data_IF_919981535065
#
_entry.id   IF_919981535065
#
_cell.length_a   1.000
_cell.length_b   1.000
_cell.length_c   1.000
_cell.angle_alpha   90.00
_cell.angle_beta   90.00
_cell.angle_gamma   90.00
#
_symmetry.space_group_name_H-M   'P 1'
#
loop_
_entity.id
_entity.type
_entity.pdbx_description
1 polymer ?
#
# COMPACT_ATOMS: atom_id res chain seq x y z
N UNK A 1 20.26 -3.20 -9.70
CA UNK A 1 20.77 -1.83 -9.31
C UNK A 1 19.10 -1.26 -8.68
N UNK A 2 19.35 -0.11 -8.69
CA UNK A 2 18.08 0.43 -7.41
C UNK A 2 17.53 1.20 -8.42
N UNK A 3 16.28 1.19 -8.56
CA UNK A 3 15.58 1.50 -9.63
C UNK A 3 15.19 2.50 -9.62
N UNK A 4 15.32 3.40 -10.69
CA UNK A 4 15.38 5.05 -11.01
C UNK A 4 13.99 5.73 -10.84
N UNK A 5 12.61 4.15 -11.29
CA UNK A 5 11.19 4.69 -11.54
C UNK A 5 11.09 3.74 -10.29
N UNK A 6 10.44 4.03 -8.61
CA UNK A 6 9.45 3.33 -8.02
C UNK A 6 8.21 3.21 -7.92
N UNK A 7 7.66 4.22 -8.45
CA UNK A 7 6.24 4.72 -8.71
C UNK A 7 5.95 5.54 -9.75
N UNK A 8 4.69 4.85 -10.28
CA UNK A 8 4.24 5.92 -11.36
C UNK A 8 3.05 5.29 -11.90
N UNK A 9 2.44 5.78 -12.40
CA UNK A 9 0.98 5.88 -12.78
C UNK A 9 0.15 4.49 -14.04
N UNK A 10 -1.09 4.52 -14.49
CA UNK A 10 -1.33 3.72 -15.70
C UNK A 10 -1.55 4.98 -16.08
N UNK A 11 -0.89 4.63 -17.60
CA UNK A 11 -1.43 5.91 -18.84
C UNK A 11 -2.42 5.02 -19.37
N UNK A 12 -3.45 4.68 -19.27
CA UNK A 12 -4.43 3.76 -20.11
C UNK A 12 -5.15 2.80 -18.76
N UNK A 13 -6.18 2.93 -18.92
CA UNK A 13 -7.33 1.82 -18.31
C UNK A 13 -6.31 0.28 -18.44
N UNK A 14 -6.89 -1.03 -18.03
CA UNK A 14 -6.24 -1.83 -17.88
C UNK A 14 -7.55 -2.98 -17.19
N UNK A 15 -7.76 -4.04 -18.28
CA UNK A 15 -8.85 -5.06 -17.93
C UNK A 15 -8.72 -6.07 -17.06
N UNK A 16 -9.33 -6.41 -16.00
CA UNK A 16 -8.74 -8.19 -15.51
C UNK A 16 -8.92 -8.92 -17.48
N UNK A 17 -7.83 -9.96 -16.92
CA UNK A 17 -7.10 -10.31 -18.29
C UNK A 17 -6.43 -9.87 -19.03
N UNK A 18 -6.40 -8.79 -18.97
CA UNK A 18 -4.87 -8.27 -19.54
C UNK A 18 -3.40 -8.87 -18.82
N UNK A 19 -2.52 -8.68 -19.84
CA UNK A 19 -1.16 -9.19 -19.17
C UNK A 19 0.19 -7.85 -19.57
N UNK A 20 -0.29 -6.64 -19.52
CA UNK A 20 0.59 -5.23 -20.82
C UNK A 20 -0.49 -4.41 -19.94
N UNK A 21 0.44 -3.50 -18.93
CA UNK A 21 0.26 -2.58 -18.29
C UNK A 21 1.08 -1.31 -18.79
N UNK A 22 0.53 -0.17 -19.67
CA UNK A 22 0.93 0.68 -19.90
C UNK A 22 1.07 2.03 -19.17
N UNK A 23 2.06 2.56 -18.64
CA UNK A 23 2.88 3.09 -17.49
C UNK A 23 2.86 5.03 -17.86
N UNK A 24 2.71 5.40 -17.36
CA UNK A 24 3.41 7.08 -17.52
C UNK A 24 4.99 7.26 -17.93
N UNK A 25 5.54 6.65 -17.36
CA UNK A 25 6.86 6.75 -17.08
C UNK A 25 7.58 5.58 -17.28
N UNK A 26 8.65 5.82 -18.43
CA UNK A 26 9.51 4.39 -18.52
C UNK A 26 10.31 3.51 -17.24
N UNK A 27 10.22 2.28 -17.11
CA UNK A 27 10.60 1.81 -15.80
C UNK A 27 12.01 1.14 -16.00
N UNK A 28 12.76 0.57 -15.58
CA UNK A 28 13.81 -0.46 -15.52
C UNK A 28 13.74 -1.33 -14.45
N UNK A 29 12.59 -1.69 -14.19
CA UNK A 29 12.07 -3.07 -13.59
C UNK A 29 12.93 -4.49 -14.08
N UNK A 30 12.95 -5.23 -13.34
CA UNK A 30 13.25 -6.65 -14.08
C UNK A 30 12.14 -7.80 -13.99
N UNK A 31 12.93 -8.35 -14.78
CA UNK A 31 11.76 -10.07 -15.15
C UNK A 31 11.59 -10.57 -12.95
N UNK A 32 10.55 -11.01 -12.56
CA UNK A 32 10.35 -11.53 -11.29
C UNK A 32 10.76 -10.52 -10.20
N UNK A 33 10.92 -9.43 -10.58
CA UNK A 33 9.87 -7.89 -9.74
C UNK A 33 8.78 -8.18 -9.34
N UNK A 34 8.15 -8.11 -8.00
CA UNK A 34 6.94 -7.82 -7.75
C UNK A 34 6.65 -6.34 -7.84
N UNK A 35 5.19 -5.72 -8.32
CA UNK A 35 4.57 -4.93 -8.67
C UNK A 35 3.24 -4.49 -7.65
N UNK A 36 2.83 -3.29 -7.31
CA UNK A 36 1.56 -3.33 -6.58
C UNK A 36 0.89 -2.07 -7.36
N UNK A 37 -0.47 -2.22 -7.74
CA UNK A 37 -1.58 -1.80 -8.39
C UNK A 37 -2.56 -1.33 -6.94
N UNK A 38 -2.42 -0.31 -7.07
CA UNK A 38 -3.46 0.42 -6.30
C UNK A 38 -4.52 1.61 -6.92
N UNK A 39 -5.96 0.91 -7.01
CA UNK A 39 -6.93 1.72 -7.59
C UNK A 39 -6.96 3.07 -7.11
N UNK A 40 -7.46 4.26 -7.92
CA UNK A 40 -7.78 5.32 -7.72
C UNK A 40 -8.81 5.72 -6.62
N UNK A 41 -9.89 4.95 -6.56
CA UNK A 41 -11.19 4.99 -5.41
C UNK A 41 -11.00 3.66 -5.16
N UNK A 42 -11.47 3.97 -4.05
CA UNK A 42 -12.08 2.45 -3.13
C UNK A 42 -13.86 2.67 -3.27
N UNK A 43 -14.59 1.62 -3.50
CA UNK A 43 -15.64 1.54 -3.54
C UNK A 43 -16.18 1.43 -1.84
N UNK A 44 -16.94 2.44 -1.35
CA UNK A 44 -17.51 2.33 -0.33
C UNK A 44 -17.77 0.91 0.37
N UNK A 45 -17.25 0.10 1.08
CA UNK A 45 -17.56 -0.86 1.83
C UNK A 45 -16.33 -1.93 1.26
N UNK A 46 -15.32 -1.72 0.29
CA UNK A 46 -15.04 -2.60 -0.31
C UNK A 46 -13.64 -2.91 -0.61
N UNK A 47 -13.10 -1.51 0.24
CA UNK A 47 -11.54 -1.45 0.23
C UNK A 47 -10.66 -1.06 -1.02
N UNK A 48 -10.11 -0.20 -0.92
CA UNK A 48 -9.04 0.07 -2.21
C UNK A 48 -8.51 -1.53 -3.12
N UNK A 49 -9.03 -1.52 -3.83
CA UNK A 49 -8.61 -2.85 -4.35
C UNK A 49 -6.90 -2.70 -5.23
N UNK A 50 -6.23 -3.90 -3.80
CA UNK A 50 -5.26 -4.09 -4.07
C UNK A 50 -4.63 -5.28 -5.05
N UNK A 51 -3.70 -4.59 -5.88
CA UNK A 51 -3.40 -6.88 -6.60
C UNK A 51 -1.72 -6.85 -6.89
N UNK A 52 -1.32 -7.33 -6.03
CA UNK A 52 0.56 -7.78 -6.66
C UNK A 52 0.58 -8.48 -7.95
N UNK A 53 1.48 -7.81 -8.89
CA UNK A 53 2.00 -8.39 -10.06
C UNK A 53 3.26 -8.65 -10.01
N UNK A 54 3.72 -10.05 -10.99
CA UNK A 54 5.07 -10.19 -11.05
C UNK A 54 5.34 -9.81 -13.00
N UNK A 55 6.76 -8.88 -12.68
CA UNK A 55 7.00 -8.46 -13.73
C UNK A 55 7.29 -9.45 -14.85
N UNK A 56 7.11 -9.74 -16.00
CA UNK A 56 7.67 -10.67 -16.60
C UNK A 56 8.83 -10.33 -17.67
N UNK A 57 8.63 -8.82 -18.45
CA UNK A 57 9.55 -8.00 -19.00
C UNK A 57 8.87 -6.28 -19.13
N UNK A 58 9.99 -6.02 -19.72
CA UNK A 58 9.71 -4.14 -19.86
C UNK A 58 9.89 -4.04 -21.21
N UNK A 59 9.25 -3.32 -21.96
CA UNK A 59 9.60 -2.16 -23.10
C UNK A 59 8.94 -1.13 -22.66
N UNK A 60 10.30 -0.23 -22.44
CA UNK A 60 9.71 1.16 -21.98
C UNK A 60 8.69 1.30 -20.46
N UNK A 61 7.97 2.03 -21.29
CA UNK A 61 6.74 2.30 -20.27
C UNK A 61 5.67 1.11 -20.47
N UNK A 62 6.08 0.43 -21.33
CA UNK A 62 5.03 -0.88 -21.07
C UNK A 62 5.43 -2.06 -20.40
N UNK A 63 4.94 -2.27 -19.39
CA UNK A 63 4.85 -3.72 -18.56
C UNK A 63 3.88 -4.56 -18.63
N UNK A 64 4.74 -6.01 -18.86
CA UNK A 64 4.22 -7.02 -18.91
C UNK A 64 4.33 -8.09 -18.04
N UNK A 65 3.32 -8.80 -17.49
CA UNK A 65 3.03 -9.62 -15.95
C UNK A 65 3.23 -10.89 -16.78
N UNK A 66 3.45 -11.43 -15.49
CA UNK A 66 3.74 -13.13 -15.77
C UNK A 66 2.33 -13.58 -16.26
N UNK A 67 1.46 -13.33 -14.93
CA UNK A 67 -0.03 -13.41 -14.95
C UNK A 67 -0.98 -12.33 -15.38
N UNK A 68 -2.25 -12.84 -15.92
CA UNK A 68 -2.88 -11.74 -16.54
C UNK A 68 -3.85 -11.09 -15.02
N UNK A 69 -4.19 -10.03 -15.46
CA UNK A 69 -4.54 -8.92 -13.76
C UNK A 69 -6.01 -9.45 -13.79
N UNK A 70 -6.43 -9.48 -12.07
CA UNK A 70 -7.60 -10.20 -11.35
C UNK A 70 -8.87 -9.11 -11.27
N UNK A 71 -7.89 -7.72 -11.78
CA UNK A 71 -9.29 -6.90 -11.85
C UNK A 71 -8.78 -5.94 -12.51
N UNK A 72 -9.90 -5.05 -13.13
CA UNK A 72 -10.17 -3.93 -14.35
C UNK A 72 -9.16 -2.66 -13.01
N UNK A 73 -8.60 -1.90 -13.90
CA UNK A 73 -8.02 -0.66 -13.32
C UNK A 73 -8.42 0.50 -14.33
N UNK A 74 -9.64 1.18 -13.94
CA UNK A 74 -10.14 2.77 -15.06
C UNK A 74 -9.22 3.58 -14.42
N UNK A 75 -9.08 4.94 -15.32
CA UNK A 75 -8.67 6.23 -14.92
C UNK A 75 -10.05 7.21 -15.27
N UNK A 76 -10.45 7.98 -14.01
CA UNK A 76 -11.67 8.49 -13.43
C UNK A 76 -11.57 9.93 -13.96
N UNK A 77 -12.32 10.92 -14.39
CA UNK A 77 -12.24 12.61 -14.08
C UNK A 77 -13.37 12.56 -13.31
N UNK A 78 -12.89 13.99 -12.49
CA UNK A 78 -13.70 14.40 -11.60
C UNK A 78 -13.76 15.88 -11.53
N UNK A 79 -14.79 16.58 -12.09
CA UNK A 79 -14.88 17.82 -11.98
C UNK A 79 -15.03 18.79 -10.59
N UNK A 80 -14.31 19.24 -9.86
CA UNK A 80 -14.23 19.69 -8.22
C UNK A 80 -13.71 21.20 -8.62
N UNK A 81 -14.73 21.72 -8.03
CA UNK A 81 -15.03 23.39 -8.21
C UNK A 81 -14.12 24.15 -9.23
N UNK A 82 -14.56 24.09 -10.73
CA UNK A 82 -14.33 24.08 -11.85
C UNK A 82 -12.48 23.47 -12.62
N UNK A 83 -12.40 23.09 -11.84
CA UNK A 83 -11.31 22.31 -12.21
C UNK A 83 -11.56 20.35 -12.55
N UNK A 84 -10.65 19.94 -13.42
CA UNK A 84 -10.51 18.93 -13.71
C UNK A 84 -9.09 18.24 -13.18
N UNK A 85 -9.91 17.20 -12.48
CA UNK A 85 -8.99 16.18 -11.40
C UNK A 85 -9.18 14.48 -11.97
N UNK A 86 -7.69 14.16 -12.68
CA UNK A 86 -7.61 12.91 -13.25
C UNK A 86 -6.99 11.78 -12.18
N UNK A 87 -7.99 10.98 -12.07
CA UNK A 87 -7.31 10.01 -10.84
C UNK A 87 -7.19 8.97 -11.28
N UNK A 88 -5.23 8.42 -11.36
CA UNK A 88 -5.15 7.22 -11.98
C UNK A 88 -4.49 6.37 -11.09
N UNK A 89 -4.61 4.88 -11.30
CA UNK A 89 -4.38 3.77 -10.57
C UNK A 89 -2.71 4.05 -10.58
N UNK A 90 -2.53 3.46 -9.16
CA UNK A 90 -1.04 3.94 -9.41
C UNK A 90 -0.45 2.17 -9.35
N UNK A 91 1.36 2.35 -9.56
CA UNK A 91 2.02 1.44 -9.87
C UNK A 91 3.30 1.23 -9.28
N UNK A 92 3.41 0.75 -8.01
CA UNK A 92 4.87 0.57 -7.42
C UNK A 92 5.29 -0.80 -7.06
N UNK A 93 6.79 -0.42 -7.51
CA UNK A 93 7.55 -1.43 -7.26
C UNK A 93 7.42 -1.89 -6.11
N UNK A 94 7.31 -3.07 -5.48
CA UNK A 94 7.81 -3.88 -4.19
C UNK A 94 9.48 -4.38 -4.40
N UNK A 95 10.08 -3.33 -3.49
CA UNK A 95 11.49 -3.64 -3.05
C UNK A 95 11.33 -4.65 -2.14
N UNK A 96 11.82 -5.85 -2.27
CA UNK A 96 12.62 -6.42 -0.51
C UNK A 96 13.74 -5.97 -0.06
N UNK A 97 14.52 -5.25 -0.45
CA UNK A 97 15.63 -4.89 0.05
C UNK A 97 15.52 -3.86 1.20
N UNK A 98 14.49 -3.52 1.50
CA UNK A 98 14.19 -3.17 3.30
C UNK A 98 12.73 -3.98 3.81
N UNK A 99 12.62 -5.20 4.31
CA UNK A 99 11.21 -5.25 5.24
C UNK A 99 11.58 -4.68 6.47
N UNK A 100 10.28 -4.12 6.79
CA UNK A 100 10.06 -3.68 8.69
C UNK A 100 8.59 -4.65 8.82
N UNK A 101 9.05 -5.57 9.54
CA UNK A 101 7.86 -6.39 9.90
C UNK A 101 7.77 -6.40 11.07
N UNK A 102 6.34 -6.39 11.33
CA UNK A 102 5.61 -6.22 12.66
C UNK A 102 5.37 -7.79 12.92
N UNK A 103 5.68 -8.56 15.03
CA UNK A 103 5.54 -9.65 15.28
C UNK A 103 4.01 -10.06 15.50
N UNK A 104 3.45 -10.67 14.24
CA UNK A 104 2.37 -11.31 13.79
C UNK A 104 2.49 -12.81 14.74
N UNK A 105 1.57 -12.30 15.96
CA UNK A 105 1.21 -14.00 16.84
C UNK A 105 -0.02 -14.62 16.20
N UNK A 106 0.14 -15.74 16.59
CA UNK A 106 -0.40 -17.05 16.17
C UNK A 106 -1.99 -16.43 16.72
N UNK A 107 -2.29 -15.95 18.41
CA UNK A 107 -3.48 -14.97 18.43
C UNK A 107 -3.95 -13.95 17.43
N UNK A 108 -3.24 -13.61 17.37
CA UNK A 108 -3.30 -12.64 16.31
C UNK A 108 -4.38 -13.50 14.62
N UNK A 109 -3.49 -14.22 14.59
CA UNK A 109 -4.15 -15.08 13.17
C UNK A 109 -5.62 -15.64 13.30
N UNK A 110 -5.45 -16.51 14.10
CA UNK A 110 -6.76 -16.73 14.97
C UNK A 110 -8.06 -15.77 15.00
N UNK A 111 -7.71 -14.72 15.37
CA UNK A 111 -8.70 -13.48 15.70
C UNK A 111 -8.96 -13.51 14.02
N UNK A 112 -8.21 -12.97 12.71
CA UNK A 112 -8.32 -12.30 11.49
C UNK A 112 -9.00 -13.62 10.86
N UNK A 113 -8.55 -15.03 11.38
CA UNK A 113 -9.47 -16.17 10.81
C UNK A 113 -11.06 -15.51 11.32
N UNK A 114 -11.49 -15.83 12.49
CA UNK A 114 -12.79 -15.55 12.89
C UNK A 114 -13.48 -14.48 12.59
N UNK A 115 -12.49 -13.63 12.10
CA UNK A 115 -13.27 -12.49 11.34
C UNK A 115 -13.45 -12.48 10.18
N UNK A 116 -12.92 -13.41 9.49
CA UNK A 116 -13.33 -13.50 7.82
C UNK A 116 -14.29 -14.51 7.98
N UNK A 117 -14.54 -15.39 8.30
CA UNK A 117 -15.85 -16.25 8.47
C UNK A 117 -17.32 -15.79 8.67
N UNK A 118 -17.05 -14.50 9.36
CA UNK A 118 -18.46 -13.50 9.46
C UNK A 118 -18.55 -12.13 8.54
N UNK A 119 -19.25 -13.20 6.93
CA UNK A 119 -19.66 -12.30 6.42
C UNK A 119 -20.91 -12.74 6.39
N UNK A 120 -22.04 -11.86 5.86
CA UNK A 120 -23.52 -11.83 6.04
C UNK A 120 -24.21 -12.24 7.02
N UNK A 121 -24.15 -11.92 8.43
CA UNK A 121 -25.49 -11.49 9.54
C UNK A 121 -25.38 -10.95 9.96
N UNK A 122 -25.93 -9.83 9.88
CA UNK A 122 -26.25 -8.23 11.08
C UNK A 122 -26.74 -9.01 12.21
N UNK A 123 -25.58 -7.91 12.68
CA UNK A 123 -25.50 -7.80 14.30
C UNK A 123 -24.49 -8.02 15.26
N UNK A 124 -23.66 -8.89 14.87
CA UNK A 124 -22.26 -8.78 16.01
C UNK A 124 -21.15 -8.53 15.49
N UNK A 125 -20.84 -7.50 14.64
CA UNK A 125 -19.74 -7.51 14.87
C UNK A 125 -18.18 -6.32 15.26
N UNK A 126 -19.33 -6.22 16.68
CA UNK A 126 -18.62 -5.44 18.28
C UNK A 126 -16.95 -5.98 18.33
N UNK A 127 -16.37 -7.18 18.09
CA UNK A 127 -15.53 -8.14 18.34
C UNK A 127 -14.34 -8.49 17.38
N UNK A 128 -15.14 -7.67 15.67
CA UNK A 128 -14.11 -7.59 15.29
C UNK A 128 -13.88 -5.93 14.52
N UNK A 129 -14.78 -5.13 14.99
CA UNK A 129 -14.42 -3.72 15.32
C UNK A 129 -13.53 -3.61 16.28
N UNK A 130 -12.50 -2.73 16.01
CA UNK A 130 -11.22 -2.25 17.15
C UNK A 130 -11.85 -2.01 18.06
N UNK A 131 -12.87 -2.08 19.15
CA UNK A 131 -13.37 -1.68 20.38
C UNK A 131 -12.33 -1.60 21.31
N UNK A 132 -11.94 -0.31 22.03
CA UNK A 132 -11.49 0.08 22.81
C UNK A 132 -11.49 -0.95 24.25
N UNK A 133 -11.01 -2.35 24.04
CA UNK A 133 -11.32 -3.29 25.12
C UNK A 133 -9.69 -3.89 25.30
N UNK A 134 -8.85 -2.61 26.16
CA UNK A 134 -7.98 -2.84 26.95
C UNK A 134 -8.09 -3.92 28.05
N UNK A 135 -8.21 -5.14 28.15
CA UNK A 135 -7.72 -6.04 29.44
C UNK A 135 -6.50 -6.41 29.05
N UNK A 136 -5.63 -6.32 28.00
CA UNK A 136 -4.12 -6.59 28.08
C UNK A 136 -3.66 -5.30 26.57
N UNK A 137 -3.18 -4.46 27.19
CA UNK A 137 -2.54 -3.51 26.10
C UNK A 137 -1.17 -4.41 25.28
N UNK A 138 -1.20 -4.15 24.35
CA UNK A 138 -0.14 -4.54 23.37
C UNK A 138 -0.13 -5.67 22.76
N UNK A 139 -0.74 -7.09 23.47
CA UNK A 139 -0.67 -8.22 22.70
C UNK A 139 -1.24 -8.51 21.50
N UNK A 140 -2.21 -7.61 20.97
CA UNK A 140 -2.84 -7.20 19.46
C UNK A 140 -2.37 -6.63 18.94
N UNK A 141 -1.51 -5.76 18.85
CA UNK A 141 -1.63 -4.62 18.47
C UNK A 141 -0.20 -4.58 17.64
N UNK A 142 0.20 -4.71 16.43
CA UNK A 142 0.90 -4.29 15.74
C UNK A 142 1.42 -3.11 14.95
N UNK A 143 2.49 -2.86 15.33
CA UNK A 143 3.06 -1.06 14.87
C UNK A 143 4.03 -0.79 14.72
N UNK A 144 4.85 -0.09 13.68
CA UNK A 144 6.19 0.26 14.18
C UNK A 144 6.11 1.82 14.12
N UNK A 145 7.36 2.15 15.04
CA UNK A 145 7.52 4.03 15.04
C UNK A 145 8.46 3.82 14.55
N UNK A 146 8.75 4.35 13.15
CA UNK A 146 9.99 4.69 12.88
C UNK A 146 10.98 6.17 13.20
N UNK A 147 11.67 6.43 14.20
CA UNK A 147 12.17 7.46 15.06
C UNK A 147 13.21 7.81 14.38
N UNK A 148 13.08 9.23 13.66
CA UNK A 148 14.63 10.03 13.14
C UNK A 148 15.37 11.70 13.62
N UNK A 149 16.46 11.66 14.33
CA UNK A 149 16.39 12.19 14.89
C UNK A 149 17.85 12.96 14.30
N UNK A 150 17.59 14.16 13.89
CA UNK A 150 18.80 15.09 13.48
C UNK A 150 19.16 15.99 14.37
N UNK A 151 20.87 16.00 14.24
CA UNK A 151 21.79 17.11 14.98
C UNK A 151 21.57 18.50 14.61
N UNK A 152 21.63 19.16 15.25
CA UNK A 152 21.47 21.03 14.96
C UNK A 152 22.41 21.51 13.83
N UNK A 153 23.85 20.97 13.61
CA UNK A 153 24.91 21.28 13.43
C UNK A 153 25.17 20.73 11.67
N UNK A 154 23.85 20.03 10.94
CA UNK A 154 23.88 19.72 9.58
C UNK A 154 22.62 19.55 9.32
N UNK A 155 21.96 19.81 7.57
CA UNK A 155 20.72 19.41 7.74
C UNK A 155 20.54 18.14 7.16
N UNK A 156 19.83 17.52 7.70
CA UNK A 156 19.59 16.31 7.59
C UNK A 156 18.28 16.09 6.82
N UNK A 157 18.80 15.59 5.37
CA UNK A 157 17.69 14.90 4.34
C UNK A 157 17.21 13.56 4.73
N UNK A 158 16.25 12.75 4.99
CA UNK A 158 16.17 11.26 5.01
C UNK A 158 14.99 11.28 4.24
N UNK A 159 15.56 10.30 3.35
CA UNK A 159 14.95 9.60 2.34
C UNK A 159 14.45 8.02 2.39
N UNK A 160 13.73 7.93 3.18
CA UNK A 160 12.76 5.93 2.90
C UNK A 160 12.43 5.72 1.55
N UNK A 161 13.14 4.71 0.89
CA UNK A 161 12.89 4.51 -0.61
C UNK A 161 13.08 2.93 -0.87
N UNK A 162 12.29 2.32 -1.71
CA UNK A 162 12.11 0.95 -1.41
C UNK A 162 11.78 0.07 0.13
N UNK A 163 11.14 1.00 0.82
CA UNK A 163 10.98 0.02 1.98
C UNK A 163 9.46 -0.82 2.41
N UNK A 164 9.82 -1.85 2.05
CA UNK A 164 8.48 -2.17 2.27
C UNK A 164 7.49 -2.89 4.18
N UNK A 165 6.17 -2.53 4.56
CA UNK A 165 6.03 -2.46 6.25
C UNK A 165 5.08 -3.26 5.71
N UNK A 166 5.30 -4.63 6.27
CA UNK A 166 4.43 -6.02 6.99
C UNK A 166 4.06 -6.16 8.40
N UNK A 167 2.94 -6.69 8.10
CA UNK A 167 1.75 -7.27 9.66
C UNK A 167 2.21 -5.60 10.52
N UNK A 168 1.78 -4.45 10.18
CA UNK A 168 1.83 -3.51 11.08
C UNK A 168 0.33 -3.10 11.08
N UNK A 169 -0.17 -2.55 12.33
CA UNK A 169 -1.75 -2.52 12.57
C UNK A 169 -1.82 -0.54 12.61
N UNK A 170 -2.83 -0.42 13.11
CA UNK A 170 -3.09 1.15 12.93
C UNK A 170 -2.66 2.07 13.58
N UNK A 171 -1.53 2.92 14.05
CA UNK A 171 -1.15 3.75 15.09
C UNK A 171 -2.08 4.49 15.85
N UNK A 172 -2.21 3.77 17.20
CA UNK A 172 -3.06 4.49 17.86
C UNK A 172 -2.56 5.94 18.23
N UNK A 173 -3.09 7.09 17.52
CA UNK A 173 -3.17 8.14 18.42
C UNK A 173 -4.23 9.20 17.52
N UNK A 174 -4.51 10.04 18.11
CA UNK A 174 -6.12 11.08 17.58
C UNK A 174 -5.02 11.83 16.79
N UNK A 175 -4.21 11.97 16.11
CA UNK A 175 -3.35 12.41 15.59
C UNK A 175 -2.08 11.73 14.86
N UNK A 176 -2.10 11.35 12.98
CA UNK A 176 -1.04 11.04 12.56
C UNK A 176 -0.76 9.24 12.71
N UNK A 177 -0.28 8.99 11.08
CA UNK A 177 -0.15 7.90 10.44
C UNK A 177 0.63 6.87 11.70
N UNK A 178 0.57 5.55 10.62
CA UNK A 178 1.82 4.32 11.17
C UNK A 178 3.23 4.91 11.09
N UNK A 179 3.33 6.50 10.37
CA UNK A 179 4.82 6.69 10.21
C UNK A 179 4.97 8.34 11.07
N UNK A 180 5.23 8.28 11.70
CA UNK A 180 5.05 9.78 12.49
C UNK A 180 6.43 10.17 12.22
N UNK A 181 7.21 11.24 12.04
CA UNK A 181 8.47 11.84 11.99
C UNK A 181 8.00 12.97 12.96
N UNK A 182 9.04 12.56 13.51
CA UNK A 182 8.87 13.82 14.40
C UNK A 182 10.92 14.78 15.06
N UNK A 183 10.68 15.73 14.51
CA UNK A 183 12.09 16.92 14.23
C UNK A 183 11.64 18.41 13.93
N UNK A 184 12.43 18.82 14.37
CA UNK A 184 12.38 20.10 14.13
C UNK A 184 12.54 20.55 12.03
N UNK A 185 11.76 20.11 11.78
CA UNK A 185 11.00 20.77 10.03
C UNK A 185 11.96 22.08 10.02
N UNK A 186 12.96 22.46 9.36
CA UNK A 186 12.67 23.58 8.98
C UNK A 186 12.82 23.24 7.13
#
# INVERSE_FOLDING_TARGET
>A
AVPEVTVTYLRAPACAGDTTLVLEEAVDWHPGDEAVIISAMSVEGTGSMEEVVVVETVHNAELHLRTPLRYSYNITENWVAGKNHILKSTVALLSRNIVIQGNLTLERVKHLHSCQEVNAAEGNLKHCLYYKSEKMLGARDLGARVIIQSFPEEPSLVKLKGVQFRDLGQAFSKHSSSLTLVGALR
#
